data_IF_945506098937
#
_entry.id   IF_945506098937
#
_cell.length_a   1.000
_cell.length_b   1.000
_cell.length_c   1.000
_cell.angle_alpha   90.00
_cell.angle_beta   90.00
_cell.angle_gamma   90.00
#
_symmetry.space_group_name_H-M   'P 1'
#
loop_
_entity.id
_entity.type
_entity.pdbx_description
1 polymer ?
#
# COMPACT_ATOMS: atom_id res chain seq x y z
N UNK A 1 -3.91 -31.93 -2.25
CA UNK A 1 -3.86 -31.47 -0.50
C UNK A 1 -2.78 -30.44 0.38
N UNK A 2 -3.32 -29.17 -0.34
CA UNK A 2 -2.28 -28.53 -0.13
C UNK A 2 -1.89 -28.41 0.95
N UNK A 3 -0.60 -28.79 1.69
CA UNK A 3 -0.16 -28.74 2.77
C UNK A 3 -0.07 -26.79 3.04
N UNK A 4 -0.60 -26.15 3.84
CA UNK A 4 -0.51 -25.28 3.68
C UNK A 4 0.83 -24.52 4.42
N UNK A 5 1.49 -24.10 3.25
CA UNK A 5 3.03 -23.65 3.56
C UNK A 5 2.85 -22.84 4.23
N UNK A 6 4.00 -22.90 5.55
CA UNK A 6 3.75 -22.09 6.75
C UNK A 6 4.52 -20.70 6.50
N UNK A 7 5.09 -20.07 4.94
CA UNK A 7 6.19 -19.46 4.76
C UNK A 7 4.89 -17.83 4.89
N UNK A 8 3.44 -18.03 4.45
CA UNK A 8 3.39 -16.82 4.31
C UNK A 8 2.63 -15.90 5.93
N UNK A 9 2.70 -17.24 6.72
CA UNK A 9 2.33 -16.43 7.72
C UNK A 9 3.82 -16.33 8.39
N UNK A 10 4.37 -16.87 8.37
CA UNK A 10 5.53 -16.63 8.89
C UNK A 10 6.13 -15.21 8.52
N UNK A 11 6.08 -14.92 7.41
CA UNK A 11 6.70 -13.32 6.62
C UNK A 11 5.23 -12.48 6.77
N UNK A 12 4.00 -12.88 6.63
CA UNK A 12 3.53 -11.57 7.28
C UNK A 12 3.39 -11.55 8.43
N UNK A 13 3.85 -12.43 9.71
CA UNK A 13 4.18 -11.70 11.28
C UNK A 13 5.26 -11.14 10.86
N UNK A 14 6.11 -11.14 10.24
CA UNK A 14 7.64 -10.80 10.31
C UNK A 14 7.04 -9.30 9.68
N UNK A 15 6.34 -8.86 8.66
CA UNK A 15 5.86 -7.75 8.30
C UNK A 15 5.07 -6.74 9.05
N UNK A 16 4.37 -7.64 10.30
CA UNK A 16 3.67 -6.78 11.15
C UNK A 16 4.10 -6.48 12.33
N UNK A 17 4.99 -7.41 12.81
CA UNK A 17 5.90 -7.45 14.01
C UNK A 17 7.00 -5.93 12.95
N UNK A 18 7.21 -5.37 12.41
CA UNK A 18 8.16 -4.82 11.50
C UNK A 18 7.55 -3.51 11.98
N UNK A 19 5.93 -3.63 10.93
CA UNK A 19 5.13 -2.42 10.71
C UNK A 19 4.66 -2.09 13.11
N UNK A 20 4.73 -2.62 13.48
CA UNK A 20 4.17 -2.43 14.99
C UNK A 20 5.26 -1.26 15.63
N UNK A 21 7.03 -2.09 15.26
CA UNK A 21 8.24 -2.12 16.22
C UNK A 21 8.51 -0.39 15.12
N UNK A 22 8.18 -0.58 13.58
CA UNK A 22 7.84 1.05 13.01
C UNK A 22 7.02 2.30 13.89
N UNK A 23 6.17 1.53 14.37
CA UNK A 23 4.58 2.67 14.59
C UNK A 23 5.21 3.21 15.95
N UNK A 24 5.84 2.38 17.11
CA UNK A 24 6.20 2.92 18.14
C UNK A 24 7.54 3.75 18.19
N UNK A 25 8.48 3.21 16.89
CA UNK A 25 9.64 4.47 16.66
C UNK A 25 9.10 5.77 16.16
N UNK A 26 7.96 5.71 15.60
CA UNK A 26 7.30 7.00 14.99
C UNK A 26 6.19 7.70 15.77
N UNK A 27 6.03 6.82 16.87
CA UNK A 27 5.05 7.46 18.03
C UNK A 27 6.34 8.36 19.23
N UNK A 28 7.52 7.40 19.44
CA UNK A 28 8.47 8.33 20.54
C UNK A 28 8.84 9.26 19.50
N UNK A 29 9.02 9.53 18.32
CA UNK A 29 9.88 10.42 17.62
C UNK A 29 8.96 11.66 17.59
N UNK A 30 7.25 11.59 17.79
CA UNK A 30 6.48 12.72 17.47
C UNK A 30 6.33 13.53 16.15
N UNK A 31 7.79 14.02 15.80
CA UNK A 31 7.33 14.56 14.46
C UNK A 31 8.77 14.10 13.65
N UNK A 32 8.90 12.87 13.45
CA UNK A 32 10.15 12.26 12.50
C UNK A 32 11.56 12.16 13.41
N UNK A 33 11.76 10.62 13.21
CA UNK A 33 13.26 10.61 13.61
C UNK A 33 14.70 11.50 12.76
N UNK A 34 15.79 11.31 13.26
CA UNK A 34 17.27 11.93 12.49
C UNK A 34 17.45 11.58 11.09
N UNK A 35 16.57 10.00 10.74
CA UNK A 35 16.78 9.72 9.37
C UNK A 35 15.78 10.63 8.76
N UNK A 36 14.26 10.77 9.22
CA UNK A 36 13.32 11.13 8.59
C UNK A 36 13.70 12.62 8.03
N UNK A 37 14.43 13.37 9.04
CA UNK A 37 14.90 14.97 8.96
C UNK A 37 16.00 14.43 7.25
N UNK A 38 16.67 13.89 7.70
CA UNK A 38 18.14 13.80 6.43
C UNK A 38 17.56 13.43 5.12
N UNK A 39 16.21 12.61 5.07
CA UNK A 39 15.41 12.50 4.15
C UNK A 39 14.82 13.38 3.44
N UNK A 40 14.06 14.00 4.38
CA UNK A 40 13.20 15.09 3.96
C UNK A 40 14.54 16.55 3.31
N UNK A 41 15.64 16.65 4.09
CA UNK A 41 16.34 17.75 3.29
C UNK A 41 16.72 17.31 2.39
N UNK A 42 17.51 16.50 1.94
CA UNK A 42 17.93 15.69 1.03
C UNK A 42 16.29 15.88 0.01
N UNK A 43 15.57 15.80 -0.45
CA UNK A 43 14.35 15.63 -0.93
C UNK A 43 13.94 17.43 -1.36
N UNK A 44 14.02 18.17 -0.09
CA UNK A 44 13.99 19.77 -0.65
C UNK A 44 14.37 20.11 -1.44
N UNK A 45 16.13 19.96 -1.32
CA UNK A 45 17.54 20.29 -1.75
C UNK A 45 17.27 19.80 -3.15
N UNK A 46 16.79 18.35 -3.79
CA UNK A 46 16.23 18.24 -4.99
C UNK A 46 14.85 18.57 -6.02
N UNK A 47 14.15 19.81 -4.97
CA UNK A 47 12.78 19.99 -5.41
C UNK A 47 13.17 20.55 -7.06
N UNK A 48 12.30 20.54 -7.86
CA UNK A 48 12.35 21.53 -9.01
C UNK A 48 10.80 21.85 -9.22
N UNK A 49 10.63 23.09 -9.83
CA UNK A 49 9.23 23.31 -10.16
C UNK A 49 8.91 22.45 -11.13
N UNK A 50 9.64 21.97 -12.13
CA UNK A 50 8.73 21.33 -13.54
C UNK A 50 8.69 19.54 -12.84
N UNK A 51 9.48 19.17 -11.72
CA UNK A 51 9.05 17.53 -10.85
C UNK A 51 7.43 17.77 -10.14
N UNK A 52 7.41 18.95 -10.01
CA UNK A 52 6.20 19.31 -8.89
C UNK A 52 4.95 18.99 -9.36
N UNK A 53 4.47 19.39 -10.32
CA UNK A 53 3.44 18.89 -11.15
C UNK A 53 3.01 16.78 -11.49
N UNK A 54 4.37 17.12 -12.16
CA UNK A 54 4.55 15.18 -12.08
C UNK A 54 4.36 14.29 -10.96
N UNK A 55 5.18 14.77 -9.76
CA UNK A 55 4.88 14.00 -8.35
C UNK A 55 3.61 14.27 -8.05
N UNK A 56 2.75 15.84 -8.54
CA UNK A 56 1.10 16.14 -7.62
C UNK A 56 0.27 14.60 -9.06
N UNK A 57 0.39 14.76 -10.28
CA UNK A 57 -0.21 13.60 -10.60
C UNK A 57 -0.22 12.25 -10.44
N UNK A 58 1.29 11.39 -10.47
CA UNK A 58 1.36 10.63 -9.90
C UNK A 58 0.80 10.13 -8.45
N UNK A 59 1.22 11.07 -7.20
CA UNK A 59 0.49 10.78 -6.15
C UNK A 59 -1.30 10.74 -6.40
N UNK A 60 -1.72 11.68 -7.30
CA UNK A 60 -3.18 11.40 -7.35
C UNK A 60 -4.08 9.98 -7.73
N UNK A 61 -2.81 10.03 -8.84
CA UNK A 61 -3.91 8.78 -9.98
C UNK A 61 -3.23 7.56 -9.37
N UNK A 62 -1.87 6.90 -8.78
CA UNK A 62 -1.38 6.11 -8.32
C UNK A 62 -1.71 5.95 -6.64
N UNK A 63 -1.79 7.17 -6.03
CA UNK A 63 -2.25 6.76 -4.36
C UNK A 63 -4.03 6.22 -4.47
N UNK A 64 -4.91 6.92 -3.30
CA UNK A 64 -6.17 6.19 -2.71
C UNK A 64 -7.01 7.06 -3.79
N UNK A 65 -7.25 8.30 -4.51
CA UNK A 65 -7.99 8.35 -5.55
C UNK A 65 -8.44 8.04 -6.71
N UNK A 66 -6.89 7.18 -7.74
CA UNK A 66 -6.89 6.44 -8.43
C UNK A 66 -7.33 5.18 -8.20
N UNK A 67 -6.54 4.37 -7.22
CA UNK A 67 -6.28 3.36 -6.63
C UNK A 67 -7.75 2.35 -6.38
N UNK A 68 -9.28 3.30 -5.32
CA UNK A 68 -10.05 2.96 -4.87
C UNK A 68 -11.21 2.49 -6.17
N UNK A 69 -11.44 3.89 -7.22
CA UNK A 69 -11.84 3.97 -8.42
C UNK A 69 -11.08 2.35 -9.01
N UNK A 70 -10.17 2.14 -9.53
CA UNK A 70 -9.10 1.10 -10.29
C UNK A 70 -10.06 -0.21 -9.61
N UNK A 71 -10.06 -0.33 -7.70
CA UNK A 71 -9.73 -1.41 -7.57
C UNK A 71 -11.83 -1.93 -7.61
N UNK A 72 -12.94 -0.55 -7.22
CA UNK A 72 -14.10 -1.05 -7.27
C UNK A 72 -14.23 -1.22 -8.66
N UNK A 73 -13.76 -0.71 -9.89
CA UNK A 73 -13.71 -0.88 -11.51
C UNK A 73 -13.49 -2.32 -11.76
N UNK A 74 -12.25 -2.66 -11.93
CA UNK A 74 -11.84 -4.09 -11.61
C UNK A 74 -12.34 -5.20 -10.83
N UNK A 75 -12.46 -4.98 -10.22
CA UNK A 75 -13.66 -5.71 -9.16
C UNK A 75 -14.84 -6.03 -9.39
N UNK A 76 -15.66 -5.11 -10.06
CA UNK A 76 -17.06 -5.10 -10.36
C UNK A 76 -16.92 -6.41 -12.07
N UNK A 77 -15.70 -5.57 -13.06
CA UNK A 77 -15.27 -6.31 -14.17
C UNK A 77 -15.17 -7.40 -14.16
N UNK A 78 -14.14 -8.05 -13.17
CA UNK A 78 -13.74 -9.43 -12.82
C UNK A 78 -15.24 -10.20 -12.61
N UNK A 79 -15.97 -9.61 -11.44
CA UNK A 79 -17.29 -10.26 -11.21
C UNK A 79 -17.98 -10.44 -12.51
N UNK A 80 -18.55 -9.32 -13.08
CA UNK A 80 -19.07 -9.32 -14.32
C UNK A 80 -18.71 -10.67 -15.24
N UNK A 81 -17.32 -10.27 -15.76
CA UNK A 81 -16.92 -11.50 -16.47
C UNK A 81 -16.46 -12.70 -16.45
N UNK A 82 -15.90 -13.26 -15.14
CA UNK A 82 -15.74 -14.52 -14.33
C UNK A 82 -16.70 -15.02 -14.14
N UNK A 83 -18.29 -14.60 -13.48
CA UNK A 83 -19.38 -14.74 -13.01
C UNK A 83 -18.75 -15.40 -11.58
N UNK A 84 -17.88 -15.52 -11.24
CA UNK A 84 -17.57 -15.65 -9.71
C UNK A 84 -17.28 -14.67 -8.83
N UNK A 85 -17.60 -14.50 -7.59
CA UNK A 85 -17.21 -13.56 -6.68
C UNK A 85 -16.46 -13.49 -6.03
N UNK A 86 -15.56 -14.24 -6.00
CA UNK A 86 -14.68 -14.53 -5.14
C UNK A 86 -13.27 -13.44 -5.61
N UNK A 87 -12.97 -13.03 -6.76
CA UNK A 87 -11.69 -11.77 -7.17
C UNK A 87 -12.27 -10.65 -6.46
N UNK A 88 -13.81 -10.47 -6.56
CA UNK A 88 -14.44 -8.91 -6.51
C UNK A 88 -14.38 -8.79 -4.71
N UNK A 89 -14.54 -10.04 -3.65
CA UNK A 89 -14.82 -10.07 -2.53
C UNK A 89 -13.49 -9.95 -1.93
N UNK A 90 -12.33 -10.49 -2.92
CA UNK A 90 -11.02 -10.08 -2.03
C UNK A 90 -10.43 -8.37 -2.54
N UNK A 91 -10.69 -8.37 -3.37
CA UNK A 91 -10.40 -6.70 -4.03
C UNK A 91 -11.03 -5.85 -2.96
N UNK A 92 -12.39 -5.86 -3.12
CA UNK A 92 -13.35 -4.78 -2.16
C UNK A 92 -13.14 -5.15 -0.93
N UNK A 93 -12.73 -6.26 0.09
CA UNK A 93 -12.46 -6.72 1.52
C UNK A 93 -10.92 -5.72 1.73
N UNK A 94 -10.06 -5.82 0.57
CA UNK A 94 -8.49 -5.13 0.42
C UNK A 94 -9.28 -3.74 0.53
N UNK A 95 -10.41 -3.29 -0.09
CA UNK A 95 -10.19 -1.76 0.03
C UNK A 95 -10.71 -1.35 1.59
N UNK A 96 -11.94 -2.06 1.48
CA UNK A 96 -12.48 -1.87 3.42
C UNK A 96 -11.72 -1.79 4.23
N UNK A 97 -10.44 -2.72 4.23
CA UNK A 97 -9.50 -2.71 5.72
C UNK A 97 -8.26 -2.00 5.24
N UNK A 98 -8.28 -1.24 4.22
CA UNK A 98 -7.34 0.08 3.92
C UNK A 98 -8.02 1.09 4.66
N UNK A 99 -9.32 1.24 4.34
CA UNK A 99 -10.39 2.30 4.74
C UNK A 99 -10.36 2.31 6.46
N UNK A 100 -10.45 1.38 6.85
CA UNK A 100 -10.49 1.23 8.62
C UNK A 100 -9.28 1.19 9.20
N UNK A 101 -7.89 0.31 8.48
CA UNK A 101 -6.90 0.51 9.10
C UNK A 101 -5.98 2.11 9.19
N UNK A 102 -6.11 2.18 8.03
CA UNK A 102 -5.64 4.13 7.98
C UNK A 102 -5.64 4.52 9.45
N UNK A 103 -7.22 5.22 9.46
CA UNK A 103 -7.68 6.11 10.48
C UNK A 103 -7.21 5.55 11.60
N UNK A 104 -7.37 4.62 11.84
CA UNK A 104 -6.96 3.67 13.14
C UNK A 104 -5.63 4.00 13.96
N UNK A 105 -4.76 3.39 12.88
CA UNK A 105 -3.40 3.10 13.28
C UNK A 105 -2.97 5.16 12.98
N UNK A 106 -3.43 5.94 12.65
CA UNK A 106 -2.92 7.34 12.92
C UNK A 106 -3.69 7.77 13.88
N UNK A 107 -4.60 7.40 14.43
CA UNK A 107 -5.50 7.66 15.86
C UNK A 107 -4.33 7.20 16.48
N UNK A 108 -4.20 5.90 16.70
CA UNK A 108 -3.05 4.90 18.03
C UNK A 108 -1.81 5.69 17.68
N UNK A 109 -1.12 6.15 16.83
CA UNK A 109 0.58 6.46 16.60
C UNK A 109 0.27 8.32 16.87
N UNK A 110 -0.49 8.72 16.32
CA UNK A 110 -0.41 10.15 16.73
C UNK A 110 0.95 11.14 16.42
N UNK A 111 1.24 10.53 15.00
CA UNK A 111 2.79 11.55 15.04
C UNK A 111 2.45 12.46 14.31
N UNK A 112 3.27 13.31 14.38
CA UNK A 112 3.11 14.84 13.51
C UNK A 112 3.62 14.53 12.25
N UNK A 113 3.40 15.77 10.68
CA UNK A 113 3.65 15.79 9.82
C UNK A 113 5.40 16.38 9.89
N UNK A 114 6.00 16.44 8.66
CA UNK A 114 6.99 17.50 8.53
C UNK A 114 5.78 18.86 8.39
N UNK A 115 6.78 20.10 9.04
CA UNK A 115 6.71 21.61 8.92
C UNK A 115 4.97 22.13 8.29
N UNK A 116 4.47 22.41 8.38
CA UNK A 116 3.43 23.34 7.35
C UNK A 116 4.21 23.77 6.33
N UNK A 117 5.08 24.55 6.91
CA UNK A 117 5.60 25.73 5.49
C UNK A 117 6.54 24.69 4.36
N UNK A 118 6.55 23.73 4.44
CA UNK A 118 7.42 22.80 3.45
C UNK A 118 6.38 21.97 2.67
N UNK A 119 5.16 22.28 3.22
CA UNK A 119 4.46 20.87 2.07
C UNK A 119 3.96 21.43 0.97
N UNK A 120 4.13 20.54 0.17
CA UNK A 120 3.52 21.27 -1.36
C UNK A 120 1.87 20.71 -1.79
N UNK A 121 1.29 20.11 -0.76
CA UNK A 121 -0.16 19.31 -0.95
C UNK A 121 -0.83 19.22 0.98
N UNK A 122 -1.77 19.91 0.85
CA UNK A 122 -2.90 19.85 2.38
C UNK A 122 -3.29 18.65 2.60
N UNK A 123 -2.75 18.54 4.09
CA UNK A 123 -3.34 16.95 4.82
C UNK A 123 -3.29 17.38 6.48
N UNK A 124 -4.24 17.37 6.80
CA UNK A 124 -5.12 17.79 8.11
C UNK A 124 -4.63 16.69 9.24
N UNK A 125 -4.68 15.05 8.55
CA UNK A 125 -4.55 13.80 9.53
C UNK A 125 -3.03 13.88 10.12
N UNK A 126 -3.05 13.15 11.23
CA UNK A 126 -1.59 12.39 11.41
C UNK A 126 -0.61 11.61 10.63
N UNK A 127 0.41 11.07 10.24
CA UNK A 127 1.70 11.48 9.80
C UNK A 127 1.56 10.03 9.28
N UNK A 128 1.49 9.03 10.57
CA UNK A 128 2.00 7.44 10.20
C UNK A 128 0.55 6.98 10.82
N UNK A 129 0.73 5.32 9.61
CA UNK A 129 1.37 5.71 8.53
C UNK A 129 0.82 6.22 7.00
N UNK A 130 1.68 6.14 5.79
CA UNK A 130 1.07 6.87 5.19
C UNK A 130 0.01 5.98 3.97
N UNK A 131 -0.54 6.72 4.16
CA UNK A 131 -2.22 5.77 3.49
C UNK A 131 -2.27 6.12 1.99
N UNK A 132 -1.74 6.57 1.14
CA UNK A 132 -0.95 6.45 -0.02
C UNK A 132 -0.16 5.42 -0.42
N UNK A 133 0.96 5.02 0.26
CA UNK A 133 1.74 4.15 0.21
C UNK A 133 0.94 2.21 0.80
N UNK A 134 0.21 2.61 1.42
CA UNK A 134 -0.37 1.37 2.23
C UNK A 134 -1.75 1.08 0.99
N UNK A 135 -2.28 2.15 0.55
CA UNK A 135 -3.38 1.94 -0.69
C UNK A 135 -2.65 1.49 -1.60
N UNK A 136 -1.90 2.11 -2.58
CA UNK A 136 -1.07 1.62 -3.56
C UNK A 136 -0.47 0.28 -3.28
N UNK A 137 0.39 -0.16 -2.55
CA UNK A 137 0.77 -1.46 -2.63
C UNK A 137 -0.17 -2.72 -2.37
N UNK A 138 -1.62 -1.88 -1.21
CA UNK A 138 -2.37 -3.06 -0.98
C UNK A 138 -3.30 -3.56 -2.03
N UNK A 139 -3.95 -2.32 -3.70
CA UNK A 139 -4.39 -2.62 -3.87
C UNK A 139 -3.56 -3.31 -5.58
N UNK A 140 -2.73 -2.69 -5.78
CA UNK A 140 -1.70 -3.26 -6.73
C UNK A 140 -1.54 -5.16 -6.35
N UNK A 141 -0.65 -5.31 -5.06
CA UNK A 141 -0.67 -6.37 -4.43
C UNK A 141 -1.71 -7.59 -4.75
N UNK A 142 -2.98 -7.13 -4.44
CA UNK A 142 -3.89 -7.86 -4.50
C UNK A 142 -4.19 -8.20 -5.58
N UNK A 143 -4.02 -7.01 -7.00
CA UNK A 143 -4.50 -7.02 -8.16
C UNK A 143 -3.44 -8.51 -9.33
N UNK A 144 -2.17 -7.98 -8.74
CA UNK A 144 -1.05 -8.74 -9.13
C UNK A 144 -1.17 -10.46 -8.74
N UNK A 145 -1.71 -10.66 -7.19
CA UNK A 145 -2.21 -11.70 -6.94
C UNK A 145 -3.30 -12.32 -7.92
N UNK A 146 -4.38 -11.94 -7.76
CA UNK A 146 -5.53 -12.10 -8.90
C UNK A 146 -5.34 -12.53 -10.78
N UNK A 147 -4.98 -11.81 -10.82
CA UNK A 147 -4.51 -11.42 -12.15
C UNK A 147 -3.05 -12.88 -12.62
N UNK A 148 -2.12 -13.07 -11.66
CA UNK A 148 -0.97 -13.62 -11.65
C UNK A 148 -1.45 -14.97 -11.33
N UNK A 149 -2.98 -15.44 -11.04
CA UNK A 149 -3.29 -16.61 -10.62
C UNK A 149 -3.08 -17.78 -12.33
N UNK A 150 -2.86 -18.27 -12.15
CA UNK A 150 -2.60 -19.63 -13.49
C UNK A 150 -1.70 -18.92 -14.42
N UNK A 151 -1.04 -17.86 -14.52
CA UNK A 151 -0.29 -17.61 -15.53
C UNK A 151 1.18 -17.54 -14.87
N UNK A 152 2.22 -17.78 -16.11
CA UNK A 152 3.56 -18.00 -16.05
C UNK A 152 4.44 -17.50 -14.74
N UNK A 153 5.50 -18.01 -14.41
CA UNK A 153 6.41 -17.51 -13.64
C UNK A 153 6.78 -15.49 -14.33
N UNK A 154 6.99 -15.52 -15.71
CA UNK A 154 7.39 -14.48 -15.94
C UNK A 154 6.37 -13.30 -16.23
N UNK A 155 4.83 -13.44 -16.34
CA UNK A 155 3.90 -12.69 -16.23
C UNK A 155 3.59 -12.47 -14.77
N UNK A 156 3.91 -13.34 -13.38
CA UNK A 156 4.03 -12.62 -12.77
C UNK A 156 5.13 -11.92 -12.01
N UNK A 157 6.34 -12.14 -12.31
CA UNK A 157 7.23 -11.32 -12.21
C UNK A 157 6.95 -9.60 -12.82
N UNK A 158 6.57 -10.05 -13.65
CA UNK A 158 6.23 -8.82 -14.68
C UNK A 158 4.81 -7.60 -13.63
N UNK A 159 3.96 -8.32 -12.79
CA UNK A 159 3.01 -8.02 -11.84
C UNK A 159 3.75 -7.28 -10.77
N UNK A 160 4.32 -8.15 -10.49
CA UNK A 160 5.14 -7.79 -9.21
C UNK A 160 6.50 -6.48 -9.13
N UNK A 161 7.00 -6.62 -10.51
CA UNK A 161 7.72 -5.13 -10.41
C UNK A 161 6.94 -3.97 -10.66
N UNK A 162 5.75 -4.11 -11.12
CA UNK A 162 4.55 -3.27 -11.50
C UNK A 162 3.93 -2.60 -9.83
N UNK A 163 4.18 -3.45 -9.09
CA UNK A 163 3.62 -3.37 -8.00
C UNK A 163 4.91 -2.37 -7.08
N UNK A 164 5.90 -2.94 -7.29
CA UNK A 164 7.08 -2.07 -6.82
C UNK A 164 7.27 -1.28 -7.39
N UNK A 165 7.26 -0.80 -8.36
CA UNK A 165 7.22 1.00 -8.66
C UNK A 165 6.52 1.82 -8.96
N UNK A 166 4.94 1.13 -9.26
CA UNK A 166 3.61 1.86 -8.84
C UNK A 166 4.55 2.64 -6.96
N UNK A 167 4.33 1.59 -6.14
CA UNK A 167 4.72 1.96 -4.43
C UNK A 167 5.66 2.83 -4.65
N UNK A 168 7.03 2.50 -5.15
CA UNK A 168 7.92 3.23 -4.70
C UNK A 168 8.03 4.65 -5.33
N UNK A 169 7.31 4.66 -6.45
CA UNK A 169 6.62 6.36 -7.43
C UNK A 169 5.87 7.26 -6.70
N UNK A 170 4.75 6.50 -5.81
CA UNK A 170 3.99 6.96 -4.65
C UNK A 170 4.51 7.40 -3.64
N UNK A 171 5.63 6.48 -3.07
CA UNK A 171 6.39 6.81 -1.92
C UNK A 171 7.32 7.58 -2.22
N UNK A 172 7.40 8.14 -3.07
CA UNK A 172 9.08 9.55 -3.55
C UNK A 172 8.05 10.55 -3.79
N UNK A 173 7.21 10.51 -4.23
CA UNK A 173 6.08 11.57 -4.55
C UNK A 173 5.53 12.00 -2.97
N UNK A 174 5.40 11.40 -2.03
CA UNK A 174 5.01 11.73 -0.58
C UNK A 174 6.33 12.35 0.07
N UNK A 175 7.39 11.80 0.13
CA UNK A 175 8.18 12.30 0.25
C UNK A 175 8.79 13.27 -0.47
N UNK A 176 9.03 13.47 -1.62
CA UNK A 176 8.96 14.60 -2.45
C UNK A 176 8.36 15.82 -2.32
N UNK A 177 7.03 15.87 -1.94
CA UNK A 177 5.81 17.03 -1.28
C UNK A 177 6.25 17.72 0.08
N UNK A 178 6.88 16.70 0.59
CA UNK A 178 6.74 16.97 2.59
C UNK A 178 6.31 16.63 2.95
N UNK A 179 5.06 15.50 2.63
CA UNK A 179 4.23 15.81 3.37
C UNK A 179 3.90 14.74 4.50
N UNK A 180 4.66 13.53 4.39
CA UNK A 180 5.24 12.03 4.92
C UNK A 180 6.83 12.33 5.35
N UNK A 181 7.08 11.44 6.50
CA UNK A 181 8.34 11.05 6.70
C UNK A 181 8.38 9.54 5.91
N UNK A 182 10.09 9.37 5.92
CA UNK A 182 10.61 8.16 5.62
C UNK A 182 9.62 6.97 6.35
N UNK A 183 9.64 6.82 7.24
CA UNK A 183 9.39 6.04 8.74
C UNK A 183 7.58 5.76 8.20
N UNK A 184 7.30 6.79 7.71
CA UNK A 184 5.42 6.58 7.63
C UNK A 184 5.44 5.97 5.88
N UNK A 185 6.21 5.89 4.76
CA UNK A 185 6.16 5.49 3.86
C UNK A 185 6.20 4.23 3.92
N UNK A 186 7.45 3.78 4.73
CA UNK A 186 8.19 2.12 4.92
C UNK A 186 6.63 1.86 5.62
N UNK A 187 6.09 2.38 6.94
CA UNK A 187 5.03 2.16 7.59
C UNK A 187 3.80 1.00 6.76
N UNK A 188 3.64 2.40 6.06
CA UNK A 188 2.05 2.32 4.89
C UNK A 188 2.59 0.77 3.94
N UNK A 189 4.07 0.56 3.31
CA UNK A 189 4.38 -0.11 2.57
C UNK A 189 4.07 -1.62 3.83
N UNK A 190 4.88 -1.63 4.78
CA UNK A 190 4.87 -2.74 5.69
C UNK A 190 3.18 -3.45 5.63
N UNK A 191 2.29 -2.58 6.49
CA UNK A 191 1.31 -3.14 6.94
C UNK A 191 0.21 -3.23 5.03
N UNK A 192 0.43 -2.51 4.49
CA UNK A 192 -0.42 -3.26 3.08
C UNK A 192 0.27 -4.00 2.52
N UNK A 193 1.71 -4.81 2.71
CA UNK A 193 2.09 -6.04 2.25
C UNK A 193 1.45 -7.12 3.32
N UNK A 194 0.82 -6.58 4.74
CA UNK A 194 0.30 -7.77 5.50
C UNK A 194 -0.90 -7.85 4.90
N UNK A 195 -1.78 -6.63 4.29
CA UNK A 195 -3.18 -6.38 3.86
C UNK A 195 -2.93 -7.97 2.77
N UNK A 196 -2.26 -7.40 1.63
CA UNK A 196 -2.02 -8.47 0.75
C UNK A 196 -1.35 -9.79 0.76
N UNK A 197 -0.83 -10.74 1.99
CA UNK A 197 -0.14 -11.46 2.46
C UNK A 197 -1.96 -12.32 3.10
N UNK A 198 -2.65 -11.17 3.83
CA UNK A 198 -3.82 -12.13 4.17
C UNK A 198 -5.05 -12.37 3.12
N UNK A 199 -5.08 -11.20 2.01
CA UNK A 199 -5.58 -11.40 1.11
C UNK A 199 -5.27 -12.62 -0.20
N UNK A 200 -4.37 -12.62 -0.23
CA UNK A 200 -3.54 -13.78 -1.22
C UNK A 200 -3.93 -15.36 -0.57
N UNK A 201 -3.81 -15.49 0.78
CA UNK A 201 -4.10 -16.43 1.67
C UNK A 201 -5.36 -16.73 1.60
N UNK A 202 -6.38 -15.76 1.42
CA UNK A 202 -7.93 -16.04 1.56
C UNK A 202 -7.97 -16.52 0.42
N UNK A 203 -7.52 -16.19 -1.28
CA UNK A 203 -7.63 -16.03 -2.36
C UNK A 203 -7.55 -17.59 -2.79
N UNK A 204 -6.52 -17.89 -2.21
CA UNK A 204 -5.67 -19.77 -2.37
C UNK A 204 -6.68 -20.36 -1.52
N UNK A 205 -6.85 -20.22 -0.47
CA UNK A 205 -7.87 -21.04 -0.09
C UNK A 205 -9.01 -21.43 -0.67
N UNK A 206 -10.16 -20.23 -0.97
CA UNK A 206 -11.27 -20.25 -2.10
C UNK A 206 -11.06 -20.60 -3.36
N UNK A 207 -10.16 -19.94 -4.32
CA UNK A 207 -9.89 -20.22 -5.39
C UNK A 207 -9.82 -22.12 -6.12
N UNK A 208 -9.49 -22.62 -5.42
CA UNK A 208 -9.28 -24.23 -6.11
C UNK A 208 -10.75 -25.20 -5.95
N UNK A 209 -11.65 -23.91 -4.97
CA UNK A 209 -13.12 -24.89 -5.18
C UNK A 209 -13.65 -24.27 -5.74
N UNK A 210 -12.99 -23.11 -6.54
CA UNK A 210 -14.17 -22.21 -7.68
C UNK A 210 -13.66 -22.15 -8.91
N UNK A 211 -12.49 -23.26 -9.09
CA UNK A 211 -12.22 -23.68 -10.20
C UNK A 211 -12.82 -24.70 -11.37
N UNK A 212 -12.84 -25.69 -10.21
CA UNK A 212 -13.26 -27.34 -10.25
C UNK A 212 -14.76 -27.68 -10.01
N UNK A 213 -15.54 -25.97 -9.99
CA UNK A 213 -16.74 -26.13 -9.98
C UNK A 213 -17.43 -25.81 -11.58
N UNK A 214 -16.24 -25.87 -12.64
CA UNK A 214 -16.74 -25.52 -13.90
C UNK A 214 -16.27 -26.79 -15.03
#
# INVERSE_FOLDING_TARGET
>A
MFSARPWPAVVGSILAMLFVVLGFVAHRAHAGTAVDHSVLDFMLGHRRDWLTPIARFITDVVGPDGMWPLGIVVGAVLWWRWRKPLPALVIFGTLITTRIMIPLTKHIVGTERPPHAVRLVVEGSPSYPSGHSLTTISVLGVLAVILGHGRSVAIRTWLWVGVAVGTVAVALTRLYLGVHWLTDVTGGVLLGGVIVIVAASVYAAYAPRYLSAA
#
